data_IF_790261572947
#
_entry.id   IF_790261572947
#
_cell.length_a   1.000
_cell.length_b   1.000
_cell.length_c   1.000
_cell.angle_alpha   90.00
_cell.angle_beta   90.00
_cell.angle_gamma   90.00
#
_symmetry.space_group_name_H-M   'P 1'
#
loop_
_entity.id
_entity.type
_entity.pdbx_description
1 polymer ?
#
# COMPACT_ATOMS: atom_id res chain seq x y z
N UNK A 1 9.38 34.72 -21.18
CA UNK A 1 9.86 33.08 -21.92
C UNK A 1 8.79 33.06 -23.26
N UNK A 2 9.70 33.03 -24.21
CA UNK A 2 9.01 32.94 -25.58
C UNK A 2 8.29 31.45 -25.83
N UNK A 3 6.62 31.32 -25.76
CA UNK A 3 6.19 30.38 -25.94
C UNK A 3 6.47 29.14 -26.78
N UNK A 4 7.30 28.38 -26.59
CA UNK A 4 7.70 27.20 -27.82
C UNK A 4 6.81 25.68 -27.50
N UNK A 5 5.72 25.91 -28.08
CA UNK A 5 4.75 25.50 -28.42
C UNK A 5 3.63 25.67 -29.43
N UNK A 6 3.98 24.19 -30.10
CA UNK A 6 2.66 23.99 -31.12
C UNK A 6 0.91 23.94 -30.93
N UNK A 7 0.95 24.83 -31.25
CA UNK A 7 -0.79 24.90 -30.81
C UNK A 7 -2.02 24.44 -31.87
N UNK A 8 -1.76 23.78 -32.71
CA UNK A 8 -2.33 22.79 -33.82
C UNK A 8 -1.41 21.85 -34.57
N UNK A 9 -1.74 20.39 -34.53
CA UNK A 9 -1.20 19.60 -35.28
C UNK A 9 -1.22 19.94 -36.58
N UNK A 10 0.20 19.86 -37.42
CA UNK A 10 0.95 19.72 -38.23
C UNK A 10 -0.04 18.32 -39.47
N UNK A 11 -0.55 17.32 -38.78
CA UNK A 11 -0.53 16.26 -39.22
C UNK A 11 -2.18 15.40 -38.65
N UNK A 12 -3.53 15.50 -39.33
CA UNK A 12 -3.93 14.31 -38.04
C UNK A 12 -3.37 13.18 -37.84
N UNK A 13 -3.42 12.77 -37.37
CA UNK A 13 -2.60 11.25 -36.47
C UNK A 13 -3.89 10.33 -36.22
N UNK A 14 -3.58 9.44 -37.31
CA UNK A 14 -5.00 8.02 -37.12
C UNK A 14 -5.06 7.42 -35.59
N UNK A 15 -6.43 8.03 -34.97
CA UNK A 15 -6.61 7.25 -33.53
C UNK A 15 -6.18 5.63 -33.82
N UNK A 16 -5.90 5.22 -32.66
CA UNK A 16 -5.03 3.90 -32.89
C UNK A 16 -6.29 3.42 -32.08
N UNK A 17 -7.92 3.02 -32.82
CA UNK A 17 -8.72 1.93 -31.99
C UNK A 17 -8.77 1.12 -31.87
N UNK A 18 -8.45 0.31 -32.71
CA UNK A 18 -8.25 -1.39 -33.03
C UNK A 18 -7.11 -2.30 -31.58
N UNK A 19 -6.97 -1.82 -30.66
CA UNK A 19 -5.86 -2.79 -29.93
C UNK A 19 -6.48 -2.39 -28.32
N UNK A 20 -7.09 -4.08 -28.04
CA UNK A 20 -7.37 -4.48 -27.16
C UNK A 20 -6.45 -4.08 -25.78
N UNK A 21 -7.28 -3.25 -24.66
CA UNK A 21 -6.63 -2.70 -23.37
C UNK A 21 -6.15 -4.02 -22.69
N UNK A 22 -5.54 -4.29 -21.81
CA UNK A 22 -4.88 -5.64 -21.29
C UNK A 22 -5.55 -5.24 -19.91
N UNK A 23 -6.12 -5.89 -19.22
CA UNK A 23 -7.00 -5.66 -18.00
C UNK A 23 -7.31 -6.93 -16.92
N UNK A 24 -6.80 -8.39 -17.17
CA UNK A 24 -6.92 -9.20 -16.76
C UNK A 24 -6.65 -8.86 -15.56
N UNK A 25 -5.33 -8.17 -14.96
CA UNK A 25 -4.47 -7.94 -13.98
C UNK A 25 -5.22 -7.26 -12.85
N UNK A 26 -5.52 -7.58 -11.79
CA UNK A 26 -6.03 -6.99 -10.30
C UNK A 26 -5.72 -5.64 -10.25
N UNK A 27 -4.79 -5.05 -10.29
CA UNK A 27 -3.85 -3.97 -9.70
C UNK A 27 -2.82 -3.32 -10.96
N UNK A 28 -3.12 -3.54 -12.44
CA UNK A 28 -2.03 -2.63 -13.15
C UNK A 28 -3.29 -2.97 -14.53
N UNK A 29 -3.22 -1.97 -15.30
CA UNK A 29 -3.97 -2.33 -16.79
C UNK A 29 -2.70 -1.83 -18.04
N UNK A 30 -3.07 -1.82 -18.77
CA UNK A 30 -2.55 -1.49 -20.02
C UNK A 30 -3.39 -0.86 -21.45
N UNK A 31 -3.12 0.35 -21.51
CA UNK A 31 -3.94 0.52 -22.83
C UNK A 31 -2.68 0.95 -24.10
N UNK A 32 -2.56 0.00 -25.30
CA UNK A 32 -1.78 0.31 -25.98
C UNK A 32 -1.99 1.62 -27.18
N UNK A 33 -3.44 2.14 -26.82
CA UNK A 33 -3.36 3.34 -27.99
C UNK A 33 -2.68 4.41 -27.19
N UNK A 34 -2.73 4.37 -26.23
CA UNK A 34 -2.16 5.87 -25.21
C UNK A 34 -0.38 5.64 -25.13
N UNK A 35 0.16 4.28 -25.39
CA UNK A 35 1.63 4.02 -25.50
C UNK A 35 2.45 4.85 -26.42
N UNK A 36 3.34 5.33 -26.18
CA UNK A 36 4.35 6.17 -26.81
C UNK A 36 5.79 5.22 -27.53
N UNK A 37 5.11 4.23 -26.64
CA UNK A 37 6.51 3.54 -26.56
C UNK A 37 7.82 4.00 -26.75
N UNK A 38 7.77 4.79 -25.54
CA UNK A 38 9.25 4.86 -24.91
C UNK A 38 10.48 4.13 -24.15
N UNK A 39 9.81 2.99 -24.13
CA UNK A 39 10.14 1.68 -23.34
C UNK A 39 10.70 2.00 -21.69
N UNK A 40 10.19 3.24 -21.07
CA UNK A 40 10.71 3.43 -19.56
C UNK A 40 9.75 2.13 -18.72
N UNK A 41 8.85 1.60 -19.02
CA UNK A 41 8.13 0.50 -18.22
C UNK A 41 8.81 -0.61 -18.48
N UNK A 42 9.70 -1.08 -19.50
CA UNK A 42 10.39 -1.83 -19.41
C UNK A 42 11.85 -2.14 -18.94
N UNK A 43 12.79 -1.01 -18.59
CA UNK A 43 13.76 -0.53 -18.36
C UNK A 43 12.90 -0.74 -16.71
N UNK A 44 12.19 0.02 -15.98
CA UNK A 44 11.51 0.03 -14.92
C UNK A 44 11.03 -1.07 -14.29
N UNK A 45 11.02 -2.46 -15.10
CA UNK A 45 10.35 -3.68 -15.07
C UNK A 45 11.86 -4.42 -14.46
N UNK A 46 12.42 -4.26 -15.57
CA UNK A 46 14.24 -5.46 -16.05
C UNK A 46 15.04 -5.08 -15.29
N UNK A 47 15.23 -3.56 -15.12
CA UNK A 47 16.53 -3.19 -14.60
C UNK A 47 16.20 -2.54 -13.00
N UNK A 48 14.67 -1.72 -12.62
CA UNK A 48 14.77 -1.11 -11.42
C UNK A 48 14.09 -2.90 -9.98
N UNK A 49 12.93 -3.11 -10.84
CA UNK A 49 12.16 -3.90 -10.21
C UNK A 49 12.44 -5.64 -10.42
N UNK A 50 13.83 -5.88 -11.43
CA UNK A 50 13.95 -7.29 -11.29
C UNK A 50 12.74 -8.04 -11.76
N UNK A 51 11.78 -7.84 -12.25
CA UNK A 51 10.81 -8.93 -12.42
C UNK A 51 10.78 -9.43 -14.07
N UNK A 52 11.63 -9.25 -14.66
CA UNK A 52 11.37 -9.34 -16.37
C UNK A 52 10.60 -9.97 -17.23
N UNK A 53 9.47 -9.27 -16.91
CA UNK A 53 8.64 -9.45 -17.71
C UNK A 53 7.79 -8.44 -18.53
N UNK A 54 8.02 -7.05 -18.48
CA UNK A 54 7.87 -6.35 -19.27
C UNK A 54 9.29 -6.63 -20.78
N UNK A 55 8.30 -6.34 -21.95
CA UNK A 55 9.22 -6.41 -23.06
C UNK A 55 9.23 -5.69 -24.54
N UNK A 56 10.01 -4.96 -25.16
CA UNK A 56 9.42 -4.62 -26.09
C UNK A 56 9.51 -5.76 -27.29
N UNK A 57 8.19 -5.41 -28.14
CA UNK A 57 8.08 -6.84 -29.29
C UNK A 57 8.12 -6.27 -30.33
N UNK A 58 8.45 -6.14 -31.58
CA UNK A 58 8.54 -6.16 -33.12
C UNK A 58 9.60 -5.23 -33.35
N UNK A 59 9.83 -4.33 -34.65
CA UNK A 59 11.13 -3.13 -34.84
C UNK A 59 9.73 -1.66 -35.26
N UNK A 60 10.70 -1.03 -35.34
CA UNK A 60 10.96 0.24 -35.88
C UNK A 60 9.17 0.77 -35.50
N UNK A 61 8.42 1.20 -36.65
CA UNK A 61 6.94 2.08 -36.28
C UNK A 61 6.09 0.81 -35.89
N UNK A 62 6.48 -0.54 -35.93
CA UNK A 62 5.68 -1.87 -35.58
C UNK A 62 6.05 -2.16 -33.95
N UNK A 63 6.89 -1.25 -33.36
CA UNK A 63 7.22 -1.55 -31.90
C UNK A 63 6.24 -1.70 -31.17
N UNK A 64 5.79 -2.86 -30.27
CA UNK A 64 5.02 -3.01 -28.95
C UNK A 64 5.54 -3.25 -27.90
N UNK A 65 4.55 -2.64 -26.93
CA UNK A 65 4.91 -3.41 -25.79
C UNK A 65 4.27 -4.40 -25.03
N UNK A 66 5.03 -5.27 -24.75
CA UNK A 66 4.12 -6.78 -24.71
C UNK A 66 4.35 -6.92 -23.10
N UNK A 67 3.12 -6.15 -22.32
CA UNK A 67 2.66 -6.49 -21.06
C UNK A 67 1.54 -7.65 -20.54
N UNK A 68 2.09 -8.26 -19.82
CA UNK A 68 1.59 -9.49 -19.12
C UNK A 68 0.01 -9.62 -18.21
N UNK A 69 -0.60 -8.73 -18.64
CA UNK A 69 -1.91 -8.14 -18.08
C UNK A 69 -3.03 -9.00 -18.91
N UNK A 70 -2.71 -9.81 -19.76
CA UNK A 70 -4.15 -10.39 -20.07
C UNK A 70 -4.26 -11.80 -19.45
N UNK A 71 -5.19 -12.33 -19.84
CA UNK A 71 -5.81 -13.79 -18.90
C UNK A 71 -5.07 -14.64 -18.07
N UNK A 72 -4.09 -15.07 -18.72
CA UNK A 72 -3.05 -15.59 -17.91
C UNK A 72 -1.97 -14.94 -17.41
N UNK A 73 -1.92 -13.84 -16.82
CA UNK A 73 -1.05 -13.16 -16.04
C UNK A 73 -1.08 -13.76 -14.93
N UNK A 74 -1.80 -14.74 -14.41
CA UNK A 74 -1.14 -15.66 -13.19
C UNK A 74 -0.29 -16.44 -13.52
N UNK A 75 0.31 -16.93 -15.05
CA UNK A 75 1.59 -17.47 -15.44
C UNK A 75 2.34 -16.87 -15.27
N UNK A 76 2.59 -15.81 -15.18
CA UNK A 76 4.02 -14.84 -15.38
C UNK A 76 4.65 -14.24 -14.29
N UNK A 77 5.76 -13.77 -14.60
CA UNK A 77 6.75 -13.64 -13.09
C UNK A 77 6.15 -11.99 -12.78
N UNK A 78 5.05 -11.44 -13.21
CA UNK A 78 4.36 -10.41 -12.67
C UNK A 78 4.05 -10.24 -11.27
N UNK A 79 5.06 -9.93 -10.51
CA UNK A 79 4.45 -9.53 -8.83
C UNK A 79 3.43 -8.15 -8.79
N UNK A 80 2.72 -7.62 -9.72
CA UNK A 80 1.97 -6.72 -9.58
C UNK A 80 2.48 -5.08 -8.55
N UNK A 81 3.78 -5.35 -8.79
CA UNK A 81 4.59 -4.00 -7.84
C UNK A 81 3.98 -2.87 -8.44
N UNK A 82 3.36 -2.30 -9.85
CA UNK A 82 3.27 -0.86 -10.23
C UNK A 82 4.71 -0.16 -10.28
N UNK A 83 5.12 -0.80 -11.07
CA UNK A 83 6.89 0.07 -11.33
C UNK A 83 6.72 0.55 -12.44
N UNK A 84 6.25 0.02 -13.47
CA UNK A 84 6.20 0.16 -14.44
C UNK A 84 4.83 0.84 -14.85
N UNK A 85 3.99 0.97 -13.92
CA UNK A 85 3.03 2.63 -14.19
C UNK A 85 3.29 3.51 -13.74
N UNK A 86 3.90 3.98 -12.65
CA UNK A 86 4.43 4.72 -11.87
C UNK A 86 5.81 5.53 -13.19
N UNK A 87 6.26 4.52 -13.95
CA UNK A 87 6.89 5.33 -15.05
C UNK A 87 6.66 5.48 -16.32
N UNK A 88 5.19 5.49 -16.24
CA UNK A 88 4.71 5.34 -17.88
C UNK A 88 4.30 6.79 -17.63
N UNK A 89 5.03 7.93 -18.90
CA UNK A 89 4.38 9.22 -18.87
C UNK A 89 2.92 9.97 -19.68
N UNK A 90 2.37 8.51 -20.28
CA UNK A 90 1.04 8.58 -20.58
C UNK A 90 -0.08 8.29 -19.84
N UNK A 91 0.39 7.55 -18.93
CA UNK A 91 -0.85 6.97 -18.44
C UNK A 91 -1.46 5.29 -19.23
N UNK A 92 -0.70 4.80 -20.40
CA UNK A 92 -0.77 3.62 -21.21
C UNK A 92 -1.12 2.56 -20.09
N UNK A 93 0.07 2.68 -18.83
CA UNK A 93 0.33 1.88 -18.13
C UNK A 93 -0.59 2.45 -16.58
N UNK A 94 -1.44 1.80 -16.26
CA UNK A 94 -2.23 2.61 -15.04
C UNK A 94 -2.42 1.38 -13.57
N UNK A 95 -2.47 1.99 -12.31
CA UNK A 95 -2.25 1.21 -11.24
C UNK A 95 -4.34 1.66 -10.83
N UNK A 96 -5.12 0.02 -11.02
CA UNK A 96 -6.12 0.39 -10.95
C UNK A 96 -6.97 0.37 -9.24
N UNK A 97 -6.19 0.29 -8.55
CA UNK A 97 -6.33 0.65 -7.02
C UNK A 97 -6.53 2.53 -6.68
N UNK A 98 -5.51 3.21 -7.64
CA UNK A 98 -5.76 4.83 -7.63
C UNK A 98 -6.94 5.33 -7.65
N UNK A 99 -7.36 6.11 -6.44
CA UNK A 99 -8.23 6.96 -7.25
C UNK A 99 -8.51 7.83 -7.90
N UNK A 100 -9.34 8.67 -8.92
CA UNK A 100 -9.48 9.65 -9.88
C UNK A 100 -8.29 11.08 -8.63
N UNK A 101 -7.62 11.44 -9.19
CA UNK A 101 -7.51 12.98 -7.86
C UNK A 101 -6.35 13.88 -9.30
N UNK A 102 -6.90 14.69 -8.65
CA UNK A 102 -5.91 16.17 -9.74
C UNK A 102 -4.65 16.59 -8.93
N UNK A 103 -3.66 15.90 -10.07
CA UNK A 103 -2.41 16.16 -8.97
C UNK A 103 -1.87 17.47 -8.52
N UNK A 104 -2.70 18.87 -8.94
CA UNK A 104 -2.12 20.01 -8.14
C UNK A 104 -3.03 20.21 -7.08
N UNK A 105 -4.12 19.38 -6.97
CA UNK A 105 -4.77 19.65 -5.66
C UNK A 105 -4.39 18.78 -4.72
N UNK A 106 -4.33 17.90 -5.18
CA UNK A 106 -3.79 16.18 -4.27
C UNK A 106 -2.26 16.71 -2.90
N UNK A 107 -2.34 17.11 -2.03
CA UNK A 107 -1.26 16.74 -1.42
C UNK A 107 -0.49 15.69 -1.13
N UNK A 108 1.27 15.55 -1.38
CA UNK A 108 2.19 14.45 -0.92
C UNK A 108 2.66 14.56 1.10
N UNK A 109 2.14 13.54 1.46
CA UNK A 109 2.46 13.81 2.59
C UNK A 109 3.96 12.26 2.69
N UNK A 110 5.03 12.80 3.13
CA UNK A 110 6.07 11.67 2.92
C UNK A 110 5.64 10.76 4.38
N UNK A 111 5.96 9.40 3.96
CA UNK A 111 5.91 8.68 5.44
C UNK A 111 6.42 7.24 5.19
N UNK A 112 6.73 6.12 6.19
CA UNK A 112 7.29 5.00 5.84
C UNK A 112 6.18 3.65 5.86
N UNK A 113 6.22 2.59 4.46
CA UNK A 113 5.57 1.72 5.00
C UNK A 113 5.51 0.55 6.18
N UNK A 114 4.54 0.35 6.88
CA UNK A 114 4.55 -0.37 7.99
C UNK A 114 4.21 -1.77 7.63
N UNK A 115 4.26 -2.09 6.17
CA UNK A 115 4.22 -3.69 5.91
C UNK A 115 5.24 -4.96 6.07
N UNK A 116 6.67 -4.42 6.03
CA UNK A 116 7.54 -5.26 6.54
C UNK A 116 8.98 -4.69 6.98
N UNK A 117 9.82 -5.00 7.18
CA UNK A 117 10.81 -4.50 7.55
C UNK A 117 11.68 -3.98 6.97
N UNK A 118 11.18 -4.22 5.65
CA UNK A 118 12.17 -2.98 4.75
C UNK A 118 12.37 -1.65 5.31
N UNK A 119 11.13 -0.96 5.71
CA UNK A 119 10.58 0.34 5.77
C UNK A 119 11.16 1.08 4.64
N UNK A 120 10.56 0.81 3.69
CA UNK A 120 10.22 1.88 2.61
C UNK A 120 9.39 2.99 1.88
N UNK A 121 10.42 4.11 1.82
CA UNK A 121 9.89 5.61 1.59
C UNK A 121 8.59 5.61 1.24
N UNK A 122 7.29 6.07 1.29
CA UNK A 122 6.14 6.90 0.20
C UNK A 122 5.78 8.01 0.62
N UNK A 123 5.77 8.41 -0.15
CA UNK A 123 4.41 10.04 -0.38
C UNK A 123 2.61 9.05 -0.68
N UNK A 124 2.33 9.47 0.49
CA UNK A 124 0.92 8.94 0.35
C UNK A 124 0.01 10.45 -0.28
N UNK A 125 -0.29 10.43 -1.48
CA UNK A 125 -1.25 11.22 -2.02
C UNK A 125 -3.12 11.51 -1.57
N UNK A 126 -2.65 12.45 -0.59
CA UNK A 126 -4.38 12.77 -0.07
C UNK A 126 -4.85 13.89 -0.79
N UNK A 127 -6.05 13.54 -0.94
CA UNK A 127 -7.23 15.15 -1.67
C UNK A 127 -8.72 14.92 -0.94
N UNK A 128 -8.90 15.95 -0.24
CA UNK A 128 -9.95 16.07 0.33
C UNK A 128 -10.25 15.07 1.88
N UNK A 129 -9.10 15.21 2.38
CA UNK A 129 -8.77 14.29 3.65
C UNK A 129 -8.75 13.01 3.53
N UNK A 130 -8.78 12.31 1.91
CA UNK A 130 -8.44 10.96 2.42
C UNK A 130 -7.74 10.54 1.27
N UNK A 131 -6.94 9.57 1.42
CA UNK A 131 -6.06 8.78 0.63
C UNK A 131 -6.44 8.31 -0.50
N UNK A 132 -5.92 9.07 -1.83
CA UNK A 132 -5.64 8.61 -3.48
C UNK A 132 -5.43 7.70 -4.01
N UNK A 133 -4.02 7.93 -3.53
CA UNK A 133 -2.91 7.35 -4.22
C UNK A 133 -1.47 6.92 -3.26
N UNK A 134 -0.43 5.95 -3.52
CA UNK A 134 0.36 5.62 -2.72
C UNK A 134 1.70 5.51 -3.92
N UNK A 135 2.91 6.91 -3.80
CA UNK A 135 3.77 6.64 -4.40
C UNK A 135 5.07 6.03 -3.86
N UNK A 136 5.73 5.61 -4.56
CA UNK A 136 7.19 5.12 -4.03
C UNK A 136 8.03 6.31 -3.93
N UNK A 137 8.45 6.89 -2.65
CA UNK A 137 9.39 7.88 -2.81
C UNK A 137 10.61 7.45 -2.33
N UNK A 138 11.68 8.78 -3.02
CA UNK A 138 13.43 8.08 -2.92
C UNK A 138 13.68 8.19 -1.30
N UNK A 139 14.03 6.47 -0.82
CA UNK A 139 14.71 6.32 0.42
C UNK A 139 15.58 5.48 0.26
N UNK A 140 16.22 5.28 1.85
CA UNK A 140 17.64 4.55 1.20
C UNK A 140 17.49 2.85 1.16
N UNK A 141 16.02 2.74 1.61
CA UNK A 141 15.78 1.05 1.39
C UNK A 141 15.19 0.68 -0.21
N UNK A 142 14.30 1.79 -0.80
CA UNK A 142 13.67 1.42 -1.62
C UNK A 142 14.27 2.11 -2.62
N UNK A 143 14.74 3.09 -3.00
CA UNK A 143 15.01 4.06 -3.73
C UNK A 143 14.04 4.39 -4.83
N UNK A 144 12.46 4.82 -4.59
CA UNK A 144 11.94 4.99 -5.04
C UNK A 144 10.63 4.16 -5.27
N UNK A 145 11.10 2.67 -5.18
CA UNK A 145 10.29 1.43 -5.22
C UNK A 145 9.33 1.10 -4.85
N UNK A 146 8.21 0.28 -4.80
CA UNK A 146 7.11 -0.14 -3.90
C UNK A 146 6.57 -1.57 -4.68
N UNK A 147 6.89 -2.57 -3.74
CA UNK A 147 6.21 -3.72 -3.95
C UNK A 147 4.31 -3.54 -4.35
N UNK A 148 3.56 -4.55 -4.20
CA UNK A 148 2.22 -4.31 -4.58
C UNK A 148 1.64 -4.08 -3.13
N UNK A 149 2.17 -4.47 -1.89
CA UNK A 149 1.29 -4.14 -0.57
C UNK A 149 1.64 -2.53 -0.33
N UNK A 150 3.21 -1.99 -0.31
CA UNK A 150 3.32 -0.72 -0.98
C UNK A 150 2.60 0.49 -1.48
N UNK A 151 2.13 0.27 -2.15
CA UNK A 151 1.20 0.53 -3.58
C UNK A 151 -0.07 0.84 -3.90
N UNK A 152 -0.52 -0.81 -3.60
CA UNK A 152 -1.98 -0.51 -3.34
C UNK A 152 -2.76 -1.48 -2.03
N UNK A 153 -2.35 -1.69 -0.74
CA UNK A 153 -2.80 -2.47 -0.05
C UNK A 153 -2.12 -1.21 1.39
N UNK A 154 -1.62 -0.47 1.07
CA UNK A 154 -0.90 0.75 2.15
C UNK A 154 -2.35 1.72 2.82
N UNK A 155 -3.67 1.88 2.46
CA UNK A 155 -4.30 2.87 2.59
C UNK A 155 -5.54 2.56 2.58
N UNK A 156 -6.39 1.05 2.29
CA UNK A 156 -7.10 0.39 2.26
C UNK A 156 -8.06 0.51 3.71
N UNK A 157 -7.24 -0.13 4.44
CA UNK A 157 -7.81 0.09 5.73
C UNK A 157 -8.20 1.14 6.76
N UNK A 158 -7.44 2.01 6.28
CA UNK A 158 -7.71 3.42 6.94
C UNK A 158 -9.25 3.74 6.66
N UNK A 159 -9.90 3.43 5.47
CA UNK A 159 -11.25 3.72 5.42
C UNK A 159 -12.34 2.40 5.29
N UNK A 160 -11.54 1.23 5.68
CA UNK A 160 -12.50 -0.05 5.81
C UNK A 160 -13.64 -0.13 6.58
N UNK A 161 -14.61 -0.63 6.13
CA UNK A 161 -16.17 -0.35 6.64
C UNK A 161 -16.03 -0.60 7.95
N UNK A 162 -15.38 -2.06 8.40
CA UNK A 162 -15.30 -3.03 9.72
C UNK A 162 -14.17 -2.10 10.38
N UNK A 163 -13.66 -1.25 10.28
CA UNK A 163 -12.59 0.01 11.18
C UNK A 163 -13.01 0.15 12.32
N UNK A 164 -12.42 -0.52 13.82
CA UNK A 164 -12.59 -0.12 15.06
C UNK A 164 -12.53 1.80 15.21
N UNK A 165 -14.07 2.14 15.35
CA UNK A 165 -13.44 3.42 15.72
C UNK A 165 -14.20 3.70 17.28
N UNK A 166 -14.96 2.51 17.99
CA UNK A 166 -14.96 2.95 19.19
C UNK A 166 -14.93 1.49 20.16
N UNK A 167 -14.22 1.38 21.84
CA UNK A 167 -14.11 0.17 22.30
C UNK A 167 -15.14 -0.65 22.01
N UNK A 168 -14.82 -1.94 22.59
CA UNK A 168 -16.28 -2.95 22.16
C UNK A 168 -15.77 -3.81 23.18
N UNK A 169 -16.87 -4.54 24.21
CA UNK A 169 -16.73 -5.16 24.82
C UNK A 169 -17.67 -6.93 24.62
N UNK A 170 -17.15 -7.41 25.24
CA UNK A 170 -17.64 -9.13 25.25
C UNK A 170 -19.11 -9.06 25.84
N UNK A 171 -20.18 -8.91 25.60
CA UNK A 171 -21.21 -9.99 26.56
C UNK A 171 -20.96 -10.90 27.31
N UNK A 172 -21.22 -11.30 28.23
CA UNK A 172 -20.86 -12.78 28.21
C UNK A 172 -22.02 -13.59 28.34
N UNK A 173 -23.48 -13.24 28.23
CA UNK A 173 -24.99 -13.53 28.04
C UNK A 173 -25.22 -13.53 26.62
N UNK A 174 -25.08 -12.80 25.68
CA UNK A 174 -24.83 -12.93 24.34
C UNK A 174 -23.60 -13.56 23.36
N UNK A 175 -22.86 -13.42 23.79
CA UNK A 175 -21.30 -13.93 23.22
C UNK A 175 -21.15 -13.22 22.41
N UNK A 176 -21.58 -11.53 21.78
CA UNK A 176 -21.45 -10.42 20.64
C UNK A 176 -20.81 -9.42 21.85
N UNK A 177 -19.97 -8.71 20.89
CA UNK A 177 -19.51 -7.37 21.02
C UNK A 177 -20.21 -6.11 20.65
N UNK A 178 -20.19 -5.84 21.65
CA UNK A 178 -21.54 -3.95 22.37
C UNK A 178 -20.32 -2.67 22.66
N UNK A 179 -20.99 -1.53 21.75
CA UNK A 179 -19.70 -0.59 22.00
C UNK A 179 -19.90 0.06 23.66
N UNK A 180 -18.84 0.65 24.01
CA UNK A 180 -18.09 0.88 25.27
C UNK A 180 -17.60 2.65 25.16
N UNK A 181 -17.41 2.68 26.31
CA UNK A 181 -16.82 4.09 26.10
C UNK A 181 -15.50 3.43 26.40
N UNK A 182 -14.20 4.87 26.52
CA UNK A 182 -12.62 4.13 26.97
C UNK A 182 -13.16 4.15 28.26
N UNK A 183 -13.40 4.39 28.78
CA UNK A 183 -13.09 5.02 30.82
C UNK A 183 -14.12 3.16 30.81
N UNK A 184 -15.05 2.55 30.60
CA UNK A 184 -15.32 1.59 30.77
C UNK A 184 -15.02 0.28 30.41
N UNK A 185 -13.96 0.85 29.27
CA UNK A 185 -13.04 -0.58 28.33
C UNK A 185 -11.79 -0.56 29.23
N UNK A 186 -11.21 1.03 29.49
CA UNK A 186 -9.68 0.95 30.47
C UNK A 186 -10.14 0.24 31.53
N UNK A 187 -11.57 0.80 32.46
CA UNK A 187 -11.36 0.30 33.58
C UNK A 187 -11.48 -1.49 33.75
N UNK A 188 -12.29 -1.76 32.85
CA UNK A 188 -12.46 -3.23 33.05
C UNK A 188 -10.98 -4.66 32.53
N UNK A 189 -10.34 -3.35 31.28
CA UNK A 189 -9.22 -4.48 31.43
C UNK A 189 -8.28 -4.28 32.60
N UNK A 190 -8.10 -2.88 33.08
CA UNK A 190 -7.12 -2.69 34.25
C UNK A 190 -7.42 -3.80 35.31
N UNK A 191 -9.00 -3.92 36.09
CA UNK A 191 -9.31 -4.42 37.02
C UNK A 191 -9.14 -5.91 36.64
N UNK A 192 -9.68 -6.62 35.31
CA UNK A 192 -9.10 -7.87 35.26
C UNK A 192 -7.93 -8.00 34.97
N UNK A 193 -6.98 -7.38 34.63
CA UNK A 193 -5.56 -7.74 34.35
C UNK A 193 -4.49 -7.23 35.56
N UNK A 194 -5.21 -7.05 36.61
CA UNK A 194 -4.84 -6.84 37.86
C UNK A 194 -5.06 -7.83 38.92
N UNK A 195 -6.46 -8.06 38.98
CA UNK A 195 -7.04 -9.72 39.32
C UNK A 195 -6.22 -10.72 39.26
N UNK A 196 -6.11 -10.79 37.59
CA UNK A 196 -5.28 -12.11 37.73
C UNK A 196 -3.69 -12.15 37.63
N UNK A 197 -2.83 -10.94 37.55
CA UNK A 197 -1.71 -10.61 38.13
C UNK A 197 -1.53 -10.52 39.73
N UNK A 198 -2.37 -10.64 40.22
CA UNK A 198 -2.26 -10.40 42.19
C UNK A 198 -2.57 -11.41 42.51
N UNK A 199 -3.20 -12.37 41.62
CA UNK A 199 -4.17 -13.88 42.24
C UNK A 199 -2.81 -15.11 41.61
N UNK A 200 -2.45 -14.80 40.28
CA UNK A 200 -1.36 -15.75 39.98
C UNK A 200 -0.11 -15.73 39.40
N UNK A 201 0.17 -14.15 39.60
CA UNK A 201 1.41 -14.01 39.41
C UNK A 201 1.73 -13.49 38.03
N UNK A 202 2.39 -12.53 37.95
CA UNK A 202 2.25 -11.70 36.64
C UNK A 202 3.00 -12.56 35.33
N UNK A 203 3.23 -13.69 35.57
CA UNK A 203 4.03 -14.96 34.72
C UNK A 203 2.71 -15.59 34.13
N UNK A 204 1.56 -15.11 34.47
CA UNK A 204 0.53 -15.79 34.17
C UNK A 204 0.27 -14.73 32.85
N UNK A 205 0.50 -13.48 32.54
CA UNK A 205 0.47 -12.63 31.64
C UNK A 205 1.32 -12.45 30.50
N UNK A 206 0.43 -12.36 29.19
CA UNK A 206 1.66 -12.31 28.31
C UNK A 206 0.88 -10.76 27.75
N UNK A 207 1.89 -10.37 26.78
CA UNK A 207 1.99 -9.05 26.02
C UNK A 207 2.16 -8.78 24.70
N UNK A 208 1.15 -9.04 23.66
CA UNK A 208 1.94 -8.96 22.23
C UNK A 208 1.45 -7.45 21.57
N UNK A 209 2.83 -7.09 21.05
CA UNK A 209 2.57 -5.76 20.36
C UNK A 209 2.04 -6.28 18.89
N UNK A 210 1.78 -5.28 18.09
CA UNK A 210 1.79 -5.45 16.53
C UNK A 210 3.04 -5.18 15.68
N UNK A 211 3.32 -6.05 15.25
CA UNK A 211 4.72 -5.75 14.23
C UNK A 211 4.29 -4.65 12.93
N UNK A 212 3.51 -3.95 13.46
CA UNK A 212 3.02 -2.64 12.60
C UNK A 212 3.04 -1.46 13.24
N UNK A 213 3.17 -1.25 15.07
CA UNK A 213 3.09 -0.70 15.60
C UNK A 213 4.59 0.11 15.62
N UNK A 214 4.56 1.59 16.02
CA UNK A 214 5.71 2.90 16.40
C UNK A 214 6.83 1.79 17.20
N UNK A 215 7.85 2.24 17.18
CA UNK A 215 8.77 2.18 18.11
C UNK A 215 8.12 2.53 19.62
N UNK A 216 7.67 3.87 19.66
CA UNK A 216 7.28 4.71 20.92
C UNK A 216 6.40 3.51 21.35
N UNK A 217 4.87 2.95 20.49
CA UNK A 217 3.75 2.26 20.91
C UNK A 217 4.39 1.09 21.40
N UNK A 218 5.61 0.25 20.89
CA UNK A 218 6.07 -0.76 21.34
C UNK A 218 6.79 -0.57 22.66
N UNK A 219 7.73 0.89 22.32
CA UNK A 219 8.20 0.96 23.93
C UNK A 219 7.24 1.16 25.17
N UNK A 220 6.10 1.85 25.05
CA UNK A 220 5.51 2.32 26.08
C UNK A 220 4.50 0.60 26.45
N UNK A 221 4.11 -0.32 25.51
CA UNK A 221 3.83 -1.27 25.94
C UNK A 221 4.05 -2.39 26.64
N UNK A 222 5.76 -2.14 26.25
CA UNK A 222 6.43 -3.21 26.98
C UNK A 222 6.91 -2.90 28.41
N UNK A 223 7.21 -1.14 28.76
CA UNK A 223 7.29 -0.96 29.99
C UNK A 223 6.31 -0.94 30.79
N UNK A 224 4.90 -0.75 30.21
CA UNK A 224 3.78 -1.32 31.03
C UNK A 224 3.70 -2.40 31.34
N UNK A 225 3.67 -3.48 30.53
CA UNK A 225 3.81 -4.76 30.59
C UNK A 225 4.99 -5.87 31.74
N UNK A 226 6.31 -5.09 32.08
CA UNK A 226 7.32 -5.39 32.70
C UNK A 226 6.82 -4.39 34.30
N UNK A 227 6.14 -2.93 33.93
CA UNK A 227 6.15 -2.50 35.35
C UNK A 227 4.93 -2.39 35.90
N UNK A 228 4.10 -2.78 34.86
CA UNK A 228 2.30 -2.82 35.76
C UNK A 228 2.01 -4.27 36.26
N UNK A 229 2.48 -5.02 35.14
CA UNK A 229 1.92 -6.36 35.24
C UNK A 229 2.86 -7.47 35.63
N UNK A 230 4.45 -7.01 35.88
CA UNK A 230 5.12 -7.80 36.32
C UNK A 230 5.77 -8.85 35.49
N UNK A 231 5.30 -8.59 34.45
CA UNK A 231 5.92 -9.91 33.14
C UNK A 231 7.20 -9.67 32.36
N UNK A 232 7.70 -10.26 32.21
CA UNK A 232 8.38 -10.25 31.15
C UNK A 232 8.28 -10.71 29.62
N UNK A 233 6.82 -11.62 29.51
CA UNK A 233 6.32 -12.31 28.17
C UNK A 233 5.33 -11.55 27.47
N UNK A 234 7.11 -10.85 27.17
CA UNK A 234 6.46 -9.35 25.72
C UNK A 234 6.95 -10.11 24.55
N UNK A 235 6.14 -10.21 23.49
CA UNK A 235 6.67 -10.41 22.18
C UNK A 235 5.94 -9.46 21.04
N UNK A 236 5.75 -9.94 19.71
CA UNK A 236 5.40 -9.59 18.82
C UNK A 236 4.75 -10.72 17.83
N UNK A 237 3.39 -10.46 17.12
CA UNK A 237 3.00 -11.03 15.99
C UNK A 237 3.60 -11.86 15.01
N UNK A 238 4.77 -11.36 14.90
CA UNK A 238 5.38 -11.86 13.80
C UNK A 238 6.39 -12.69 13.89
N UNK A 239 6.73 -13.28 15.73
CA UNK A 239 7.29 -14.44 16.10
C UNK A 239 6.01 -15.48 16.91
N UNK A 240 5.25 -15.31 17.08
CA UNK A 240 3.79 -16.48 17.36
C UNK A 240 3.31 -16.77 15.94
#
# INVERSE_FOLDING_TARGET
MPHVWVTEPSYAAPVRTNVSVLDDNPFLSYDPARCIRCQRCVGACNKAAYNHTLHAGKRGLRTTIEAPFGKDWLATDCESCGTCAQACPTGALTIKRRRAYHAQEAQRVRTTCPHCGVGCQLDLVVQDGRIVDALGAQGPSNKGLLCVKGRSASFDFVDAADRLRTPLIKNPATGEFESATWDEALDLVARRFTELRDEYGGQSLAAFACSRSTNEDIYLFQKMARTALVTNNVDCCARV
#
